data_IF_739495932633
#
_entry.id   IF_739495932633
#
_cell.length_a   1.000
_cell.length_b   1.000
_cell.length_c   1.000
_cell.angle_alpha   90.00
_cell.angle_beta   90.00
_cell.angle_gamma   90.00
#
_symmetry.space_group_name_H-M   'P 1'
#
loop_
_entity.id
_entity.type
_entity.pdbx_description
1 polymer ?
#
# COMPACT_ATOMS: atom_id res chain seq x y z
N UNK A 1 -32.71 61.83 18.07
CA UNK A 1 -32.79 59.92 18.29
C UNK A 1 -32.89 58.70 16.95
N UNK A 2 -33.12 58.99 15.65
CA UNK A 2 -33.15 58.37 14.66
C UNK A 2 -31.67 57.88 13.72
N UNK A 3 -30.65 58.53 14.12
CA UNK A 3 -29.08 58.59 13.41
C UNK A 3 -29.12 57.58 14.40
N UNK A 4 -29.20 57.07 15.67
CA UNK A 4 -28.63 55.99 16.28
C UNK A 4 -28.72 54.32 16.01
N UNK A 5 -29.56 54.35 15.47
CA UNK A 5 -30.85 53.18 15.12
C UNK A 5 -30.16 52.86 13.85
N UNK A 6 -29.95 53.86 12.94
CA UNK A 6 -29.30 53.64 11.58
C UNK A 6 -27.89 52.93 11.71
N UNK A 7 -27.09 53.98 12.72
CA UNK A 7 -25.56 52.78 12.65
C UNK A 7 -25.91 51.55 13.52
N UNK A 8 -26.48 51.42 14.50
CA UNK A 8 -26.98 50.05 14.82
C UNK A 8 -27.09 48.56 13.70
N UNK A 9 -28.09 49.36 12.77
CA UNK A 9 -28.96 48.30 12.16
C UNK A 9 -27.73 48.47 11.10
N UNK A 10 -27.05 48.96 10.97
CA UNK A 10 -25.61 48.84 9.79
C UNK A 10 -24.48 48.11 10.35
N UNK A 11 -23.88 48.05 11.43
CA UNK A 11 -23.51 47.02 12.34
C UNK A 11 -24.11 45.78 12.18
N UNK A 12 -25.26 45.51 12.50
CA UNK A 12 -26.01 44.06 12.87
C UNK A 12 -25.54 43.63 11.51
N UNK A 13 -25.60 44.33 10.22
CA UNK A 13 -26.06 43.49 9.02
C UNK A 13 -24.48 43.28 8.93
N UNK A 14 -23.31 44.46 9.04
CA UNK A 14 -22.26 43.76 8.62
C UNK A 14 -21.63 42.75 9.84
N UNK A 15 -21.77 42.70 11.05
CA UNK A 15 -21.79 41.40 11.57
C UNK A 15 -22.08 39.79 11.17
N UNK A 16 -23.41 40.17 10.54
CA UNK A 16 -24.25 39.08 10.07
C UNK A 16 -23.54 38.49 8.57
N UNK A 17 -23.14 39.53 7.90
CA UNK A 17 -22.43 38.99 6.95
C UNK A 17 -21.06 38.11 6.89
N UNK A 18 -20.31 38.61 8.51
CA UNK A 18 -19.34 38.34 8.69
C UNK A 18 -19.35 36.82 9.53
N UNK A 19 -21.13 36.75 10.04
CA UNK A 19 -20.98 35.53 10.70
C UNK A 19 -21.23 34.42 9.62
N UNK A 20 -21.84 34.74 8.62
CA UNK A 20 -22.59 33.95 7.24
C UNK A 20 -21.41 33.08 6.28
N UNK A 21 -20.24 34.31 6.32
CA UNK A 21 -18.80 34.17 5.64
C UNK A 21 -18.07 32.90 6.59
N UNK A 22 -17.55 32.76 8.03
CA UNK A 22 -17.23 32.04 8.87
C UNK A 22 -18.13 30.93 8.49
N UNK A 23 -19.29 30.55 8.78
CA UNK A 23 -20.32 29.39 9.21
C UNK A 23 -20.00 29.06 7.96
N UNK A 24 -19.79 29.65 6.31
CA UNK A 24 -19.57 28.80 4.95
C UNK A 24 -18.30 28.37 4.96
N UNK A 25 -17.36 28.83 5.26
CA UNK A 25 -15.83 28.27 5.60
C UNK A 25 -15.56 27.20 6.20
N UNK A 26 -16.39 27.39 7.42
CA UNK A 26 -16.37 26.12 8.56
C UNK A 26 -17.20 25.01 8.12
N UNK A 27 -18.38 25.03 7.34
CA UNK A 27 -19.02 23.90 6.86
C UNK A 27 -18.36 23.33 5.49
N UNK A 28 -17.46 23.91 4.59
CA UNK A 28 -16.39 23.33 4.31
C UNK A 28 -15.28 23.16 4.72
N UNK A 29 -15.15 23.07 5.53
CA UNK A 29 -13.91 22.67 6.23
C UNK A 29 -14.01 21.28 7.06
N UNK A 30 -15.21 21.25 7.39
CA UNK A 30 -15.87 19.96 8.05
C UNK A 30 -15.73 19.10 6.79
N UNK A 31 -16.69 19.39 5.83
CA UNK A 31 -16.93 19.11 4.85
C UNK A 31 -15.65 18.37 4.17
N UNK A 32 -14.38 18.92 4.13
CA UNK A 32 -13.03 18.21 3.54
C UNK A 32 -12.51 17.14 4.25
N UNK A 33 -12.74 17.34 5.91
CA UNK A 33 -12.16 16.58 6.60
C UNK A 33 -13.08 15.73 7.03
N UNK A 34 -14.14 15.57 6.92
CA UNK A 34 -15.02 14.27 6.28
C UNK A 34 -14.72 13.32 5.64
N UNK A 35 -14.60 14.03 4.28
CA UNK A 35 -13.83 13.24 3.02
C UNK A 35 -12.52 12.63 3.57
N UNK A 36 -11.79 13.30 4.11
CA UNK A 36 -10.39 12.85 4.21
C UNK A 36 -10.57 11.75 4.96
N UNK A 37 -11.71 11.84 6.41
CA UNK A 37 -11.23 10.39 7.50
C UNK A 37 -12.05 9.86 6.51
N UNK A 38 -13.11 9.49 5.44
CA UNK A 38 -13.61 8.22 5.25
C UNK A 38 -12.34 7.92 3.95
N UNK A 39 -11.60 8.53 3.33
CA UNK A 39 -10.39 7.83 2.29
C UNK A 39 -9.81 7.08 3.61
N UNK A 40 -9.56 8.01 3.99
CA UNK A 40 -8.56 7.26 5.57
C UNK A 40 -9.04 6.08 5.91
N UNK A 41 -10.27 6.37 6.00
CA UNK A 41 -10.67 4.48 6.71
C UNK A 41 -11.20 3.46 5.94
N UNK A 42 -11.16 4.06 4.47
CA UNK A 42 -11.56 2.75 3.18
C UNK A 42 -9.85 2.46 3.20
N UNK A 43 -8.38 2.98 3.26
CA UNK A 43 -7.07 2.77 3.10
C UNK A 43 -6.76 1.68 4.23
N UNK A 44 -6.91 2.44 5.35
CA UNK A 44 -6.51 1.59 6.98
C UNK A 44 -7.28 0.02 6.51
N UNK A 45 -8.78 0.42 6.22
CA UNK A 45 -9.74 -0.84 6.08
C UNK A 45 -9.05 -1.94 4.86
N UNK A 46 -8.38 -1.61 3.88
CA UNK A 46 -7.68 -2.31 2.73
C UNK A 46 -6.59 -3.20 3.69
N UNK A 47 -5.41 -2.00 4.10
CA UNK A 47 -4.77 -2.53 4.65
C UNK A 47 -4.67 -3.51 5.42
N UNK A 48 -5.54 -2.98 6.42
CA UNK A 48 -5.96 -4.26 7.24
C UNK A 48 -6.86 -5.88 7.05
N UNK A 49 -7.23 -5.98 5.36
CA UNK A 49 -7.93 -6.77 4.95
C UNK A 49 -6.14 -7.80 3.59
N UNK A 50 -5.21 -6.90 3.79
CA UNK A 50 -4.24 -7.35 2.66
C UNK A 50 -3.42 -7.98 3.88
N UNK A 51 -3.10 -8.86 3.50
CA UNK A 51 -2.03 -9.92 4.33
C UNK A 51 -1.54 -10.89 3.18
N UNK A 52 -0.15 -11.27 3.32
CA UNK A 52 0.20 -11.53 2.38
C UNK A 52 1.78 -12.37 3.25
N UNK A 53 1.62 -13.67 2.63
CA UNK A 53 2.68 -14.77 3.81
C UNK A 53 3.52 -15.45 2.30
N UNK A 54 4.91 -14.97 2.67
CA UNK A 54 6.13 -15.87 1.67
C UNK A 54 6.27 -17.50 2.55
N UNK A 55 5.86 -18.08 1.68
CA UNK A 55 5.63 -19.77 1.93
C UNK A 55 6.70 -20.63 1.85
N UNK A 56 7.81 -19.87 0.78
CA UNK A 56 9.04 -20.43 0.26
C UNK A 56 9.88 -21.11 1.83
N UNK A 57 10.27 -22.41 1.16
CA UNK A 57 11.67 -22.46 2.39
C UNK A 57 12.69 -22.56 2.63
N UNK A 58 13.01 -21.46 3.45
CA UNK A 58 14.53 -20.74 3.24
C UNK A 58 15.61 -22.08 3.90
N UNK A 59 15.53 -23.19 4.57
CA UNK A 59 16.76 -24.10 3.92
C UNK A 59 16.68 -24.90 2.75
N UNK A 60 16.32 -24.46 1.64
CA UNK A 60 15.80 -25.22 0.26
C UNK A 60 16.17 -24.27 -0.69
N UNK A 61 17.14 -24.98 -1.55
CA UNK A 61 17.75 -24.62 -2.91
C UNK A 61 16.93 -24.58 -3.85
N UNK A 62 15.69 -24.48 -3.79
CA UNK A 62 14.83 -23.68 -4.56
C UNK A 62 14.99 -22.94 -4.30
N UNK A 63 14.99 -21.98 -3.84
CA UNK A 63 15.01 -20.49 -3.34
C UNK A 63 16.25 -19.78 -3.75
N UNK A 64 17.27 -20.23 -4.45
CA UNK A 64 18.42 -19.61 -5.04
C UNK A 64 19.20 -20.47 -5.90
N UNK A 65 19.18 -20.12 -7.36
CA UNK A 65 19.46 -21.11 -8.41
C UNK A 65 20.69 -20.61 -8.36
N UNK A 66 22.17 -21.39 -7.79
CA UNK A 66 23.41 -20.78 -7.52
C UNK A 66 24.22 -21.72 -8.78
N UNK A 67 23.36 -22.58 -9.32
CA UNK A 67 24.02 -23.46 -10.52
C UNK A 67 23.65 -23.32 -12.02
N UNK A 68 22.86 -22.10 -12.53
CA UNK A 68 21.81 -21.88 -13.62
C UNK A 68 22.40 -19.94 -13.57
N UNK A 69 20.76 -19.39 -14.06
CA UNK A 69 20.54 -18.08 -14.02
C UNK A 69 20.99 -17.86 -13.01
N UNK A 70 21.22 -17.48 -11.70
CA UNK A 70 21.55 -16.86 -10.84
C UNK A 70 20.14 -15.85 -10.31
N UNK A 71 19.10 -16.32 -10.08
CA UNK A 71 18.12 -16.09 -9.97
C UNK A 71 16.89 -16.44 -8.56
N UNK A 72 16.44 -15.45 -7.99
CA UNK A 72 15.62 -16.11 -6.75
C UNK A 72 14.29 -16.37 -6.39
N UNK A 73 13.91 -17.05 -6.30
CA UNK A 73 12.61 -17.64 -6.38
C UNK A 73 11.66 -17.81 -5.32
N UNK A 74 10.81 -16.98 -4.65
CA UNK A 74 9.92 -16.98 -4.00
C UNK A 74 8.18 -17.49 -4.39
N UNK A 75 7.63 -17.69 -3.59
CA UNK A 75 6.27 -18.09 -3.52
C UNK A 75 5.76 -17.72 -2.74
N UNK A 76 4.84 -16.66 -2.72
CA UNK A 76 3.66 -15.56 -1.59
C UNK A 76 2.33 -16.12 -2.08
N UNK A 77 1.82 -16.17 -1.35
CA UNK A 77 0.42 -16.46 -0.87
C UNK A 77 -0.42 -15.29 -0.18
N UNK A 78 -1.72 -14.81 -0.64
CA UNK A 78 -2.13 -13.77 -0.12
C UNK A 78 -3.63 -14.53 0.66
N UNK A 79 -2.97 -14.52 2.26
CA UNK A 79 -3.93 -14.64 3.30
C UNK A 79 -4.87 -13.51 3.67
N UNK A 80 -4.99 -12.71 3.43
CA UNK A 80 -5.57 -12.10 3.23
C UNK A 80 -6.92 -11.98 2.94
N UNK A 81 -8.08 -11.20 2.75
CA UNK A 81 -9.16 -11.01 2.30
C UNK A 81 -9.43 -10.40 1.14
N UNK A 82 -8.91 -9.51 0.82
CA UNK A 82 -8.85 -8.69 -0.57
C UNK A 82 -8.22 -9.11 -1.43
N UNK A 83 -8.65 -9.08 -2.89
CA UNK A 83 -7.83 -9.53 -4.07
C UNK A 83 -7.19 -8.90 -4.08
N UNK A 84 -5.62 -9.02 -5.02
CA UNK A 84 -4.45 -8.35 -4.92
C UNK A 84 -4.56 -8.73 -6.71
N UNK A 85 -3.59 -7.32 -7.43
CA UNK A 85 -3.44 -7.35 -8.63
C UNK A 85 -1.68 -8.18 -8.92
N UNK A 86 -1.87 -9.24 -9.72
CA UNK A 86 -0.78 -10.35 -9.85
C UNK A 86 0.23 -9.59 -10.81
N UNK A 87 0.63 -8.45 -10.63
CA UNK A 87 1.44 -7.63 -11.57
C UNK A 87 2.39 -7.04 -10.94
N UNK A 88 3.75 -6.95 -11.44
CA UNK A 88 5.29 -6.45 -10.65
C UNK A 88 4.81 -4.95 -10.45
N UNK A 89 3.75 -3.79 -10.62
CA UNK A 89 3.74 -2.83 -10.09
C UNK A 89 2.24 -2.59 -9.35
N UNK A 90 2.25 -3.75 -8.42
CA UNK A 90 1.37 -3.76 -7.28
C UNK A 90 2.69 -4.21 -6.15
N UNK A 91 3.28 -4.78 -6.41
CA UNK A 91 4.15 -4.79 -5.36
C UNK A 91 5.68 -4.06 -5.26
N UNK A 92 6.53 -3.86 -4.21
CA UNK A 92 7.44 -3.24 -4.35
C UNK A 92 8.55 -4.21 -3.27
N UNK A 93 9.64 -4.61 -4.01
CA UNK A 93 10.55 -5.39 -3.77
C UNK A 93 12.40 -5.01 -3.22
N UNK A 94 12.42 -5.47 -2.18
CA UNK A 94 14.54 -5.12 -1.23
C UNK A 94 14.96 -6.19 -1.30
N UNK A 95 16.18 -6.43 -2.22
CA UNK A 95 17.37 -7.51 -1.88
C UNK A 95 18.05 -6.65 -0.53
N UNK A 96 18.12 -7.37 0.31
CA UNK A 96 19.28 -6.73 1.14
C UNK A 96 19.23 -5.34 1.88
N UNK A 97 18.04 -4.73 1.49
CA UNK A 97 17.90 -3.45 1.34
C UNK A 97 17.97 -2.14 -0.11
N UNK A 98 18.11 -2.97 -1.16
CA UNK A 98 18.17 -2.55 -2.20
C UNK A 98 17.17 -3.10 -3.29
N UNK A 99 16.47 -1.71 -3.07
CA UNK A 99 15.10 -1.51 -4.33
C UNK A 99 15.64 -2.53 -5.42
N UNK A 100 14.50 -3.41 -5.96
CA UNK A 100 14.59 -4.70 -6.79
C UNK A 100 13.76 -3.89 -7.83
N UNK A 101 13.79 -3.76 -9.22
CA UNK A 101 13.20 -3.42 -10.50
C UNK A 101 12.89 -4.29 -11.57
N UNK A 102 13.48 -5.44 -11.69
CA UNK A 102 13.48 -6.09 -12.63
C UNK A 102 13.47 -7.89 -11.64
N UNK A 103 12.04 -7.89 -11.56
CA UNK A 103 11.62 -9.40 -11.24
C UNK A 103 10.07 -9.69 -12.40
N UNK A 104 9.69 -10.67 -12.20
CA UNK A 104 8.71 -11.40 -12.68
C UNK A 104 7.88 -11.94 -11.87
N UNK A 105 6.63 -11.77 -12.04
CA UNK A 105 5.62 -11.89 -11.01
C UNK A 105 4.77 -13.23 -11.98
N UNK A 106 4.56 -14.31 -11.49
CA UNK A 106 3.54 -15.40 -12.21
C UNK A 106 2.58 -15.80 -11.41
N UNK A 107 1.28 -15.76 -11.63
CA UNK A 107 0.00 -16.65 -10.78
C UNK A 107 0.29 -17.79 -10.85
N UNK A 108 0.28 -18.67 -9.91
CA UNK A 108 0.19 -19.74 -10.10
C UNK A 108 -1.22 -20.48 -10.21
N UNK A 109 -1.92 -19.57 -9.57
CA UNK A 109 -3.32 -20.39 -9.74
C UNK A 109 -4.71 -19.85 -10.87
N UNK A 110 -4.12 -19.36 -11.78
CA UNK A 110 -5.00 -18.84 -12.74
C UNK A 110 -3.90 -18.05 -13.87
N UNK A 111 -4.88 -17.19 -14.91
CA UNK A 111 -4.41 -16.05 -15.78
C UNK A 111 -4.65 -15.21 -16.15
N UNK A 112 -5.89 -14.43 -15.19
CA UNK A 112 -6.55 -13.37 -15.23
C UNK A 112 -6.06 -12.57 -14.65
N UNK A 113 -4.82 -12.22 -13.99
CA UNK A 113 -3.72 -12.04 -13.02
C UNK A 113 -4.41 -11.21 -12.03
N UNK A 114 -5.73 -11.66 -11.35
CA UNK A 114 -5.58 -11.61 -10.23
C UNK A 114 -5.51 -12.51 -9.03
N UNK A 115 -5.08 -11.89 -8.01
CA UNK A 115 -4.20 -12.75 -7.24
C UNK A 115 -5.39 -12.68 -5.98
N UNK A 116 -6.30 -14.29 -5.84
CA UNK A 116 -7.32 -13.98 -4.55
C UNK A 116 -6.87 -14.47 -3.65
N UNK A 117 -7.51 -14.67 -2.31
CA UNK A 117 -7.15 -15.27 -1.18
C UNK A 117 -6.90 -16.36 -1.14
N UNK A 118 -6.25 -16.85 -0.50
CA UNK A 118 -5.51 -18.34 -0.69
C UNK A 118 -4.93 -19.23 -1.91
N UNK A 119 -4.67 -17.66 -3.17
CA UNK A 119 -3.46 -18.12 -4.55
C UNK A 119 -2.34 -17.94 -3.95
N UNK A 120 -1.28 -18.45 -4.64
CA UNK A 120 0.05 -18.13 -4.66
C UNK A 120 0.46 -17.70 -6.01
N UNK A 121 1.44 -16.25 -5.23
CA UNK A 121 2.50 -15.59 -6.74
C UNK A 121 3.66 -16.67 -7.07
N UNK A 122 4.24 -16.79 -8.00
CA UNK A 122 5.77 -17.15 -7.88
C UNK A 122 6.31 -15.57 -8.02
N UNK A 123 6.89 -15.08 -7.32
CA UNK A 123 7.95 -13.85 -7.77
C UNK A 123 9.35 -14.27 -7.65
N UNK A 124 10.03 -14.02 -8.96
CA UNK A 124 11.05 -14.09 -9.80
C UNK A 124 12.64 -12.94 -9.53
N UNK A 125 13.10 -13.01 -8.85
CA UNK A 125 14.12 -11.89 -9.19
C UNK A 125 15.54 -12.66 -10.14
N UNK A 126 15.42 -11.98 -11.01
CA UNK A 126 16.94 -11.72 -11.06
C UNK A 126 17.87 -11.28 -10.67
N UNK A 127 19.19 -11.88 -10.10
CA UNK A 127 20.09 -11.08 -9.90
C UNK A 127 21.54 -11.90 -10.66
N UNK A 128 22.98 -11.19 -10.49
CA UNK A 128 23.59 -11.06 -11.18
C UNK A 128 24.61 -11.62 -10.14
N UNK A 129 24.07 -12.70 -9.12
CA UNK A 129 25.03 -13.11 -8.21
C UNK A 129 24.77 -12.72 -6.94
N UNK A 130 24.18 -13.72 -5.62
CA UNK A 130 24.46 -13.22 -4.82
C UNK A 130 25.59 -13.93 -3.96
N UNK A 131 26.50 -12.90 -2.81
CA UNK A 131 27.76 -13.57 -1.73
C UNK A 131 27.41 -14.73 -1.76
N UNK A 132 27.90 -15.74 -0.99
CA UNK A 132 27.41 -16.72 -0.06
C UNK A 132 27.51 -16.26 1.16
N UNK A 133 25.93 -16.37 1.87
CA UNK A 133 25.79 -15.84 3.09
C UNK A 133 24.78 -15.95 3.57
N UNK A 134 23.82 -14.93 4.49
CA UNK A 134 22.65 -14.74 4.48
C UNK A 134 21.78 -13.45 4.23
N UNK A 135 20.96 -13.26 3.40
CA UNK A 135 20.43 -12.71 2.63
C UNK A 135 18.84 -12.85 3.06
N UNK A 136 18.21 -10.98 2.75
CA UNK A 136 16.44 -10.92 3.00
C UNK A 136 16.15 -10.42 2.09
N UNK A 137 15.07 -11.06 1.39
CA UNK A 137 14.08 -10.01 0.76
C UNK A 137 13.03 -9.57 1.35
N UNK A 138 12.52 -7.97 1.38
CA UNK A 138 11.37 -7.65 1.79
C UNK A 138 10.35 -7.27 0.40
N UNK A 139 9.09 -8.14 0.83
CA UNK A 139 7.96 -7.61 -0.58
C UNK A 139 7.44 -6.92 0.59
N UNK A 140 6.68 -5.59 0.15
CA UNK A 140 5.60 -4.80 0.06
C UNK A 140 4.56 -5.33 -0.93
N UNK A 141 3.24 -5.21 -0.44
CA UNK A 141 1.80 -5.18 -1.35
C UNK A 141 0.54 -4.47 -0.48
N UNK A 142 0.20 -3.47 -0.53
CA UNK A 142 -0.34 -2.53 -0.71
C UNK A 142 -0.69 -2.24 0.94
N UNK A 143 0.46 -2.18 1.42
CA UNK A 143 0.68 -1.69 2.78
C UNK A 143 0.97 -2.66 4.06
N UNK A 144 1.13 -4.06 3.34
CA UNK A 144 1.36 -5.09 4.37
C UNK A 144 3.26 -5.27 3.66
N UNK A 145 3.93 -5.74 4.82
CA UNK A 145 5.14 -6.07 4.45
C UNK A 145 5.34 -7.32 5.58
N UNK A 146 5.92 -7.80 4.32
CA UNK A 146 6.55 -9.53 4.54
C UNK A 146 8.35 -9.70 3.99
N UNK A 147 8.84 -10.55 5.51
CA UNK A 147 10.57 -10.28 5.23
C UNK A 147 10.96 -11.83 5.45
N UNK A 148 11.21 -11.99 4.61
CA UNK A 148 11.94 -13.47 4.16
C UNK A 148 13.39 -13.42 4.32
N UNK A 149 13.85 -14.49 4.76
CA UNK A 149 15.05 -14.48 5.09
C UNK A 149 15.92 -15.82 4.84
N UNK A 150 16.76 -16.26 3.66
CA UNK A 150 17.44 -17.58 3.39
C UNK A 150 19.12 -17.07 3.20
N UNK A 151 19.53 -18.93 2.83
CA UNK A 151 21.10 -18.61 2.61
C UNK A 151 21.48 -18.85 1.37
N UNK A 152 22.32 -18.02 0.94
CA UNK A 152 22.73 -17.92 -0.44
C UNK A 152 24.23 -19.17 -0.28
#
# INVERSE_FOLDING_TARGET
MASVSVSHLIIFIASMMIAASVAGVFTDSIGQLSNAVSEQGLDVSRDVRTDVEVISDSGSSAVYNSDGNENVTLHVKNTGSEPLGADPGQMDLFLDGQFVSNFGVTLLDGTDGVWRPGTVVRVEIATSGLSAGDHRVKIIVNGDEEVFRFRA
#
